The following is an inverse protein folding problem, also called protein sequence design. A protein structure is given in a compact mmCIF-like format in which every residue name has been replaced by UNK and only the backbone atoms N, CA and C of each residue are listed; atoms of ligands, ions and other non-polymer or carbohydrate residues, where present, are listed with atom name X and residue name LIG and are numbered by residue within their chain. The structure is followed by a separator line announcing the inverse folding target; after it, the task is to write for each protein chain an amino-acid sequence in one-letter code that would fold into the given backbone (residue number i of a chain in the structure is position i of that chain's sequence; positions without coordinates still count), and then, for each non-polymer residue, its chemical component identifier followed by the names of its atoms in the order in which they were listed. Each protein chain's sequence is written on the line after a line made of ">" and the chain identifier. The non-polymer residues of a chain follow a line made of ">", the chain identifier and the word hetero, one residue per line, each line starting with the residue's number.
data_IF_351438642827
#
_entry.id   IF_351438642827
#
_cell.length_a   1.000
_cell.length_b   1.000
_cell.length_c   1.000
_cell.angle_alpha   90.00
_cell.angle_beta   90.00
_cell.angle_gamma   90.00
#
_symmetry.space_group_name_H-M   'P 1'
#
loop_
_entity.id
_entity.type
_entity.pdbx_description
1 polymer ?
#
# COMPACT_ATOMS: atom_id res chain seq x y z
N UNK A 1 -22.38 4.98 -11.02
CA UNK A 1 -21.18 5.78 -11.38
C UNK A 1 -20.08 5.03 -12.35
N UNK A 2 -19.09 5.66 -13.22
CA UNK A 2 -17.75 4.93 -13.82
C UNK A 2 -17.26 4.03 -13.11
N UNK A 3 -16.78 2.84 -13.36
CA UNK A 3 -15.31 2.25 -12.81
C UNK A 3 -14.52 2.83 -12.57
N UNK A 4 -13.98 2.82 -11.67
CA UNK A 4 -12.01 3.50 -11.33
C UNK A 4 -11.55 2.51 -12.35
N UNK A 5 -10.77 3.54 -13.23
CA UNK A 5 -9.37 2.68 -13.86
C UNK A 5 -8.49 1.90 -13.08
N UNK A 6 -8.41 0.22 -13.93
CA UNK A 6 -7.98 -0.49 -13.51
C UNK A 6 -6.06 0.03 -12.92
N UNK A 7 -5.54 1.10 -13.57
CA UNK A 7 -4.26 2.08 -13.45
C UNK A 7 -4.01 2.02 -11.75
N UNK A 8 -5.00 2.47 -11.65
CA UNK A 8 -5.17 3.58 -10.02
C UNK A 8 -5.73 2.40 -8.82
N UNK A 9 -6.23 1.41 -9.25
CA UNK A 9 -6.44 0.17 -8.58
C UNK A 9 -5.42 -0.82 -7.90
N UNK A 10 -4.64 -1.14 -9.55
CA UNK A 10 -3.66 -1.96 -9.13
C UNK A 10 -2.61 -0.99 -8.74
N UNK A 11 -1.72 -1.39 -7.14
CA UNK A 11 -0.40 -0.44 -6.31
C UNK A 11 0.79 -0.79 -7.69
N UNK A 12 0.95 -1.14 -8.38
CA UNK A 12 2.02 -1.75 -9.74
C UNK A 12 2.19 -0.44 -10.73
N UNK A 13 1.06 -0.07 -10.57
CA UNK A 13 0.69 1.31 -11.85
C UNK A 13 0.13 2.37 -11.32
N UNK A 14 -0.46 2.05 -10.35
CA UNK A 14 -0.90 3.61 -9.56
C UNK A 14 0.46 4.11 -9.11
N UNK A 15 0.59 5.22 -9.85
CA UNK A 15 1.54 6.78 -9.73
C UNK A 15 0.94 7.99 -8.85
N UNK A 16 -0.69 7.71 -8.51
CA UNK A 16 -1.17 9.01 -7.72
C UNK A 16 -1.09 10.49 -8.62
N UNK A 17 -0.47 11.18 -7.43
CA UNK A 17 -0.26 12.54 -8.25
C UNK A 17 0.75 12.61 -9.36
N UNK A 18 1.78 11.64 -9.14
CA UNK A 18 2.83 11.62 -10.16
C UNK A 18 2.64 11.34 -11.31
N UNK A 19 1.00 11.30 -12.35
CA UNK A 19 0.77 11.11 -13.38
C UNK A 19 0.93 12.59 -13.86
N UNK A 20 1.51 12.34 -14.94
CA UNK A 20 0.89 13.84 -15.51
C UNK A 20 -0.08 14.15 -16.33
N UNK A 21 -0.32 15.52 -16.91
CA UNK A 21 -1.81 15.74 -17.04
C UNK A 21 -1.87 15.50 -18.58
N UNK A 22 -0.98 15.26 -19.31
CA UNK A 22 -1.37 14.44 -20.46
C UNK A 22 -1.36 12.94 -20.05
N UNK A 23 -1.00 12.46 -19.30
CA UNK A 23 -1.46 10.66 -18.79
C UNK A 23 -2.81 10.64 -17.73
N UNK A 24 -3.10 12.21 -17.34
CA UNK A 24 -4.61 12.31 -16.58
C UNK A 24 -5.33 12.28 -17.71
N UNK A 25 -5.21 12.88 -18.95
CA UNK A 25 -6.02 12.92 -20.25
C UNK A 25 -6.51 11.72 -20.84
N UNK A 26 -4.98 11.34 -21.14
CA UNK A 26 -5.20 9.83 -22.08
C UNK A 26 -6.26 8.48 -20.83
N UNK A 27 -6.10 8.66 -19.83
CA UNK A 27 -5.91 7.67 -19.11
C UNK A 27 -7.48 7.69 -18.55
N UNK A 28 -8.30 9.02 -18.33
CA UNK A 28 -9.52 9.41 -17.62
C UNK A 28 -9.16 9.41 -16.77
N UNK A 29 -8.09 10.19 -15.96
CA UNK A 29 -7.85 10.71 -15.02
C UNK A 29 -7.79 11.97 -14.37
N UNK A 30 -8.16 12.75 -15.16
CA UNK A 30 -8.84 14.26 -14.99
C UNK A 30 -10.07 13.92 -13.67
N UNK A 31 -9.68 14.96 -12.95
CA UNK A 31 -9.98 15.52 -11.74
C UNK A 31 -10.17 14.55 -10.12
N UNK A 32 -9.85 13.52 -10.79
CA UNK A 32 -9.01 11.94 -9.75
C UNK A 32 -8.38 12.47 -8.88
N UNK A 33 -7.17 13.42 -9.29
CA UNK A 33 -5.86 14.01 -8.06
C UNK A 33 -6.19 15.29 -8.04
N UNK A 34 -5.42 16.25 -6.95
CA UNK A 34 -5.41 17.14 -7.32
C UNK A 34 -4.42 18.10 -8.50
N UNK A 35 -4.53 19.24 -9.12
CA UNK A 35 -4.23 19.73 -10.21
C UNK A 35 -2.49 19.79 -10.34
N UNK A 36 -1.49 19.91 -9.58
CA UNK A 36 -0.27 19.59 -9.18
C UNK A 36 -0.03 18.15 -9.70
N UNK A 37 1.63 18.19 -10.64
CA UNK A 37 2.01 16.79 -10.84
C UNK A 37 3.62 16.91 -10.02
N UNK A 38 3.37 15.96 -9.22
CA UNK A 38 4.10 15.72 -8.14
C UNK A 38 5.33 14.92 -8.36
N UNK A 39 6.55 15.07 -8.91
CA UNK A 39 7.55 13.90 -8.75
C UNK A 39 7.70 12.54 -7.74
N UNK A 40 8.44 11.76 -7.91
CA UNK A 40 8.69 10.58 -6.84
C UNK A 40 9.00 11.35 -5.32
N UNK A 41 10.01 11.87 -5.70
CA UNK A 41 10.89 12.92 -4.79
C UNK A 41 9.89 13.73 -3.65
N UNK A 42 9.46 14.43 -4.48
CA UNK A 42 8.10 15.30 -3.42
C UNK A 42 6.99 14.53 -3.30
N UNK A 43 6.55 13.43 -3.43
CA UNK A 43 5.81 12.26 -3.26
C UNK A 43 6.29 11.69 -2.13
N UNK A 44 7.65 11.21 -1.99
CA UNK A 44 8.50 10.39 -1.15
C UNK A 44 8.58 11.15 0.41
N UNK A 45 9.03 12.85 0.07
CA UNK A 45 9.07 13.50 1.11
C UNK A 45 7.41 14.33 2.03
N UNK A 46 6.28 14.22 0.84
CA UNK A 46 4.87 14.14 2.14
C UNK A 46 4.53 12.95 2.11
N UNK A 47 4.77 11.48 1.42
CA UNK A 47 4.66 10.43 1.89
C UNK A 47 5.59 10.10 3.97
N UNK A 48 6.60 10.42 3.76
CA UNK A 48 7.67 10.39 4.96
C UNK A 48 6.71 11.58 6.21
N UNK A 49 6.52 12.74 5.61
CA UNK A 49 5.84 13.44 6.79
C UNK A 49 4.68 13.03 7.45
N UNK A 50 3.86 12.40 6.63
CA UNK A 50 2.37 11.54 6.89
C UNK A 50 3.01 10.61 8.01
N UNK A 51 3.77 9.92 7.58
CA UNK A 51 4.28 8.69 8.43
C UNK A 51 4.91 9.34 9.52
N UNK A 52 5.96 9.89 9.51
CA UNK A 52 6.73 10.83 10.89
C UNK A 52 5.58 11.51 11.83
N UNK A 53 4.14 11.50 11.39
CA UNK A 53 3.22 12.25 12.40
C UNK A 53 2.26 11.49 12.35
N UNK A 54 2.25 9.99 12.74
CA UNK A 54 2.04 8.60 13.44
C UNK A 54 2.56 8.70 14.97
N UNK A 55 1.72 8.56 15.26
CA UNK A 55 1.70 8.69 17.01
C UNK A 55 2.60 7.54 17.06
N UNK A 56 2.32 6.26 16.71
CA UNK A 56 3.04 4.46 17.30
C UNK A 56 3.55 4.10 16.38
N UNK A 57 4.76 3.27 16.66
CA UNK A 57 5.33 2.05 15.77
C UNK A 57 4.36 1.51 14.96
N UNK A 58 2.84 1.44 15.75
CA UNK A 58 1.97 0.52 15.14
C UNK A 58 1.22 1.39 13.85
N UNK A 59 0.78 2.24 14.59
CA UNK A 59 -0.07 3.26 13.25
C UNK A 59 1.04 3.88 12.28
N UNK A 60 2.45 3.64 12.40
CA UNK A 60 3.49 4.19 11.06
C UNK A 60 3.38 2.28 10.18
N UNK A 61 3.31 1.51 10.55
CA UNK A 61 3.26 0.18 10.26
C UNK A 61 1.96 -0.29 9.59
N UNK A 62 0.61 0.43 10.02
CA UNK A 62 -0.36 0.51 9.49
C UNK A 62 -0.19 1.76 7.77
N UNK A 63 -0.08 2.77 8.15
CA UNK A 63 0.25 3.54 6.89
C UNK A 63 0.89 3.42 6.26
N UNK A 64 2.37 2.70 6.20
CA UNK A 64 3.16 1.89 5.33
C UNK A 64 2.59 0.66 4.90
N UNK A 65 1.91 -0.06 5.44
CA UNK A 65 1.07 -1.24 4.58
C UNK A 65 -0.37 -0.91 4.10
N UNK A 66 -1.33 0.32 3.88
CA UNK A 66 -1.80 0.47 2.95
C UNK A 66 -1.39 1.73 1.98
N UNK A 67 0.16 2.42 2.27
CA UNK A 67 0.94 2.67 1.25
C UNK A 67 0.98 1.77 0.25
N UNK A 68 1.79 1.10 0.75
CA UNK A 68 2.04 -0.69 -0.14
C UNK A 68 1.36 -1.70 -0.95
N UNK A 69 -0.14 -1.18 -0.15
CA UNK A 69 -1.35 -1.48 -1.13
C UNK A 69 -2.15 -0.47 -1.88
N UNK A 70 -1.62 0.75 -1.64
CA UNK A 70 -2.14 1.96 -2.61
C UNK A 70 -0.99 2.52 -4.17
N UNK A 71 -0.10 2.02 -3.54
CA UNK A 71 1.24 2.76 -4.70
C UNK A 71 2.55 2.19 -4.16
N UNK A 72 2.94 0.90 -4.58
CA UNK A 72 4.40 -0.14 -4.05
C UNK A 72 5.76 0.74 -4.84
N UNK A 73 5.46 1.56 -5.78
CA UNK A 73 6.79 2.21 -6.23
C UNK A 73 7.04 2.67 -5.26
N UNK A 74 5.93 3.83 -4.64
CA UNK A 74 6.20 4.93 -3.67
C UNK A 74 6.14 4.17 -2.15
N UNK A 75 5.91 3.11 -2.16
CA UNK A 75 6.20 2.40 -0.05
C UNK A 75 7.57 2.44 -0.58
N UNK A 76 8.37 1.64 -1.47
CA UNK A 76 9.49 0.84 -1.68
C UNK A 76 10.49 2.46 -1.71
N UNK A 77 10.39 3.26 -2.38
CA UNK A 77 11.18 4.71 -2.48
C UNK A 77 11.28 4.98 -0.70
N UNK A 78 9.86 5.20 -0.19
CA UNK A 78 10.07 5.88 1.42
C UNK A 78 10.63 4.62 2.24
N UNK A 79 10.62 3.23 2.36
CA UNK A 79 11.33 2.41 2.82
C UNK A 79 12.78 2.39 2.20
N UNK A 80 12.98 2.65 1.53
CA UNK A 80 14.86 3.12 0.98
C UNK A 80 15.16 3.56 1.24
N UNK A 81 14.23 5.14 1.68
CA UNK A 81 15.41 6.23 1.77
C UNK A 81 15.79 6.45 3.44
N UNK A 82 14.55 5.37 3.87
CA UNK A 82 14.69 5.44 5.54
C UNK A 82 14.52 3.88 6.15
N UNK A 83 15.80 3.20 5.52
CA UNK A 83 15.40 1.34 5.92
C UNK A 83 16.13 1.28 7.37
N UNK A 84 17.01 2.06 7.86
CA UNK A 84 17.69 2.20 9.07
C UNK A 84 16.47 2.21 10.09
N UNK A 85 15.85 3.41 9.70
CA UNK A 85 14.45 3.64 10.82
C UNK A 85 13.35 3.26 10.68
N UNK A 86 12.92 2.52 9.11
CA UNK A 86 11.41 1.68 9.09
C UNK A 86 11.74 0.12 9.25
N UNK A 87 12.78 -0.19 9.28
CA UNK A 87 12.87 -2.02 9.56
C UNK A 87 12.26 -2.11 10.54
N UNK A 88 12.69 -1.72 11.89
CA UNK A 88 11.83 -2.13 13.06
C UNK A 88 9.90 -2.03 13.02
N UNK A 89 9.54 -1.43 12.08
CA UNK A 89 8.29 -0.75 11.96
C UNK A 89 7.64 -1.97 10.94
N UNK A 90 8.12 -2.36 9.49
CA UNK A 90 7.84 -3.26 8.74
C UNK A 90 8.35 -4.48 9.18
N UNK A 91 9.07 -4.74 9.69
CA UNK A 91 9.50 -5.87 10.01
C UNK A 91 9.80 -6.19 11.57
N UNK A 92 10.21 -7.11 12.67
CA UNK A 92 10.05 -6.95 14.11
C UNK A 92 10.66 -5.93 14.60
N UNK A 93 10.52 -5.55 16.00
CA UNK A 93 9.15 -6.01 16.47
C UNK A 93 7.90 -5.97 16.39
N UNK A 94 7.66 -4.81 15.56
CA UNK A 94 6.40 -4.11 15.33
C UNK A 94 5.57 -5.01 14.45
N UNK A 95 5.81 -5.80 12.91
CA UNK A 95 5.20 -6.78 12.40
C UNK A 95 4.73 -7.76 13.42
N UNK A 96 5.67 -7.95 14.64
CA UNK A 96 4.71 -9.24 15.49
C UNK A 96 3.44 -8.55 16.39
N UNK A 97 3.25 -7.39 16.89
CA UNK A 97 2.34 -7.31 16.75
C UNK A 97 1.32 -6.85 16.47
N UNK A 98 1.49 -6.14 15.23
CA UNK A 98 0.41 -6.22 13.57
C UNK A 98 -0.07 -7.78 14.09
N UNK A 99 0.73 -8.72 13.70
CA UNK A 99 0.14 -9.85 13.34
C UNK A 99 -1.01 -10.20 15.13
N UNK A 100 -0.15 -9.79 16.03
CA UNK A 100 -1.02 -10.68 17.35
C UNK A 100 -2.43 -9.73 17.14
N UNK A 101 -2.68 -8.28 16.68
CA UNK A 101 -3.99 -7.45 16.47
C UNK A 101 -4.65 -7.94 15.46
N UNK A 102 -4.20 -8.47 14.17
CA UNK A 102 -4.77 -8.79 13.07
C UNK A 102 -6.26 -9.25 12.86
N UNK A 103 -6.70 -10.22 13.78
CA UNK A 103 -7.99 -10.19 13.67
C UNK A 103 -8.80 -8.85 13.67
N UNK A 104 -8.80 -8.19 14.61
CA UNK A 104 -9.32 -7.17 15.30
C UNK A 104 -8.61 -5.77 14.11
N UNK A 105 -7.20 -5.89 13.98
CA UNK A 105 -7.15 -4.61 13.19
C UNK A 105 -7.15 -4.91 11.37
N UNK A 106 -7.74 -6.24 11.23
CA UNK A 106 -7.41 -6.62 9.33
C UNK A 106 -8.75 -5.53 8.35
N UNK A 107 -7.60 -5.42 7.10
CA UNK A 107 -8.16 -4.37 6.16
C UNK A 107 -8.10 -4.91 5.30
N UNK A 108 -7.18 -4.78 3.81
CA UNK A 108 -6.69 -5.31 2.97
C UNK A 108 -5.90 -5.77 3.07
N UNK A 109 -5.72 -7.53 2.88
CA UNK A 109 -4.22 -8.27 2.81
C UNK A 109 -4.01 -8.61 1.38
N UNK A 110 -2.56 -8.93 1.07
CA UNK A 110 -1.94 -9.34 -0.22
C UNK A 110 -1.36 -10.72 0.35
N UNK A 111 -2.16 -11.08 1.30
CA UNK A 111 -2.20 -12.99 1.78
C UNK A 111 -3.28 -13.48 1.41
N UNK A 112 -2.41 -15.16 1.66
CA UNK A 112 -3.45 -15.93 1.68
C UNK A 112 -4.21 -16.61 3.42
N UNK A 113 -4.94 -16.69 3.32
CA UNK A 113 -5.41 -17.22 4.52
C UNK A 113 -5.48 -18.70 4.38
N UNK A 114 -5.13 -19.53 5.48
CA UNK A 114 -4.87 -21.00 5.64
C UNK A 114 -5.88 -21.15 6.73
N UNK A 115 -6.73 -22.08 7.19
CA UNK A 115 -6.93 -23.00 8.58
C UNK A 115 -6.98 -24.38 8.38
N UNK A 116 -6.53 -24.85 9.57
CA UNK A 116 -6.48 -25.98 9.61
C UNK A 116 -7.63 -26.83 9.86
N UNK A 117 -8.54 -26.06 10.36
CA UNK A 117 -10.09 -26.14 10.61
C UNK A 117 -10.74 -27.15 9.10
N UNK A 118 -10.22 -26.48 8.33
CA UNK A 118 -10.93 -26.33 6.57
C UNK A 118 -9.72 -26.44 5.46
N UNK A 119 -8.90 -28.05 5.74
CA UNK A 119 -8.23 -28.30 4.87
C UNK A 119 -8.21 -28.00 3.29
N UNK A 120 -9.61 -28.98 2.95
CA UNK A 120 -10.44 -28.78 1.76
C UNK A 120 -9.99 -27.24 1.25
N UNK A 121 -10.15 -26.11 2.03
CA UNK A 121 -10.16 -24.99 1.12
C UNK A 121 -8.72 -24.56 0.49
N UNK A 122 -7.76 -25.48 0.61
CA UNK A 122 -5.71 -25.30 0.85
C UNK A 122 -6.09 -24.92 -0.79
N UNK A 123 -6.43 -25.67 -1.57
CA UNK A 123 -6.41 -25.84 -3.05
C UNK A 123 -7.44 -24.66 -3.82
N UNK A 124 -8.38 -24.75 -3.32
CA UNK A 124 -8.93 -23.65 -4.05
C UNK A 124 -8.85 -21.91 -3.54
N UNK A 125 -7.81 -22.18 -2.11
CA UNK A 125 -7.56 -20.69 -2.04
C UNK A 125 -6.62 -19.96 -3.16
N UNK A 126 -5.73 -21.23 -3.18
CA UNK A 126 -4.34 -21.05 -3.89
C UNK A 126 -4.86 -20.37 -5.86
N UNK A 127 -5.95 -21.08 -6.45
CA UNK A 127 -6.33 -21.41 -7.52
C UNK A 127 -7.02 -20.03 -7.61
N UNK A 128 -7.73 -19.88 -6.04
CA UNK A 128 -7.92 -18.04 -6.65
C UNK A 128 -7.02 -17.08 -6.47
N UNK A 129 -6.48 -17.12 -6.50
CA UNK A 129 -5.11 -15.98 -6.58
C UNK A 129 -5.48 -15.67 -7.86
N UNK A 130 -5.35 -16.59 -9.27
CA UNK A 130 -5.26 -16.53 -11.06
C UNK A 130 -3.25 -16.83 -10.75
N UNK A 131 -2.66 -17.45 -10.14
CA UNK A 131 -1.31 -17.83 -10.39
C UNK A 131 -1.04 -19.23 -11.00
#
# INVERSE_FOLDING_TARGET
>A
MPAKPTIVTDPLTNRGTGFTEEERRRLGLIGRFPSAVETLDQQAARAYAQLTAQPTNLDKYVFLDQLHNRNEVLYYRVLTDHLAELLPIVYDPTVGEAIRKWSRDYRRSRAVYLSIDRIEDVRPSFEALGL
#
